data_IF_699588026331
#
_entry.id   IF_699588026331
#
_cell.length_a   1.000
_cell.length_b   1.000
_cell.length_c   1.000
_cell.angle_alpha   90.00
_cell.angle_beta   90.00
_cell.angle_gamma   90.00
#
_symmetry.space_group_name_H-M   'P 1'
#
loop_
_entity.id
_entity.type
_entity.pdbx_description
1 polymer ?
#
# COMPACT_ATOMS: atom_id res chain seq x y z
N UNK A 1 -4.49 -33.85 -51.35
CA UNK A 1 -4.02 -34.44 -50.10
C UNK A 1 -3.87 -33.21 -49.21
N UNK A 2 -4.95 -32.91 -48.55
CA UNK A 2 -5.24 -31.47 -47.41
C UNK A 2 -4.41 -32.23 -45.98
N UNK A 3 -3.59 -31.91 -45.32
CA UNK A 3 -3.40 -31.73 -43.69
C UNK A 3 -3.86 -31.09 -42.87
N UNK A 4 -4.80 -31.31 -42.37
CA UNK A 4 -5.46 -30.34 -41.01
C UNK A 4 -4.67 -30.34 -40.30
N UNK A 5 -3.15 -29.18 -39.21
CA UNK A 5 -2.83 -28.77 -38.49
C UNK A 5 -4.22 -29.04 -37.38
N UNK A 6 -4.01 -29.97 -36.73
CA UNK A 6 -5.22 -30.31 -35.34
C UNK A 6 -3.75 -29.10 -34.41
N UNK A 7 -4.72 -27.99 -34.14
CA UNK A 7 -4.29 -27.21 -32.90
C UNK A 7 -4.53 -27.42 -31.72
N UNK A 8 -3.53 -27.95 -31.12
CA UNK A 8 -3.64 -28.48 -30.13
C UNK A 8 -4.03 -27.81 -28.69
N UNK A 9 -4.86 -27.11 -28.39
CA UNK A 9 -5.07 -25.74 -27.25
C UNK A 9 -4.85 -26.61 -25.90
N UNK A 10 -3.66 -26.21 -25.43
CA UNK A 10 -3.04 -27.12 -24.05
C UNK A 10 -3.76 -25.95 -23.21
N UNK A 11 -5.03 -26.07 -22.72
CA UNK A 11 -6.24 -25.48 -21.39
C UNK A 11 -5.01 -26.24 -20.20
N UNK A 12 -3.73 -25.22 -19.79
CA UNK A 12 -3.80 -25.45 -18.05
C UNK A 12 -4.91 -25.61 -17.14
N UNK A 13 -5.16 -26.55 -16.34
CA UNK A 13 -5.97 -26.97 -15.40
C UNK A 13 -5.95 -25.70 -14.52
N UNK A 14 -7.35 -25.75 -14.40
CA UNK A 14 -7.54 -23.88 -13.51
C UNK A 14 -7.22 -24.30 -12.28
N UNK A 15 -5.99 -24.15 -11.55
CA UNK A 15 -6.02 -24.29 -10.12
C UNK A 15 -6.81 -23.42 -9.43
N UNK A 16 -7.08 -23.77 -9.09
CA UNK A 16 -9.09 -23.26 -7.78
C UNK A 16 -7.53 -22.87 -6.77
N UNK A 17 -7.13 -21.96 -7.07
CA UNK A 17 -6.58 -21.03 -5.48
C UNK A 17 -7.73 -20.83 -4.68
N UNK A 18 -7.97 -21.97 -3.60
CA UNK A 18 -8.76 -21.10 -2.28
C UNK A 18 -8.16 -20.18 -2.20
N UNK A 19 -8.74 -18.95 -2.57
CA UNK A 19 -8.87 -17.49 -2.03
C UNK A 19 -9.11 -17.70 -0.91
N UNK A 20 -8.37 -17.37 0.65
CA UNK A 20 -9.22 -16.53 1.72
C UNK A 20 -9.70 -15.56 1.23
N UNK A 21 -11.07 -15.06 1.67
CA UNK A 21 -11.46 -13.66 1.66
C UNK A 21 -11.56 -12.62 2.75
N UNK A 22 -11.28 -11.67 2.12
CA UNK A 22 -10.62 -10.37 2.70
C UNK A 22 -12.40 -9.94 3.89
N UNK A 23 -11.61 -9.62 4.98
CA UNK A 23 -13.09 -9.36 6.00
C UNK A 23 -13.33 -7.88 5.63
N UNK A 24 -14.81 -7.15 5.25
CA UNK A 24 -15.09 -6.13 5.11
C UNK A 24 -16.62 -5.78 5.76
N UNK A 25 -16.85 -4.98 6.42
CA UNK A 25 -18.29 -4.13 6.68
C UNK A 25 -19.03 -4.05 5.17
N UNK A 26 -20.39 -4.66 5.57
CA UNK A 26 -21.42 -5.55 3.93
C UNK A 26 -21.83 -4.05 3.59
N UNK A 27 -21.66 -2.92 4.76
CA UNK A 27 -21.83 -2.21 3.94
C UNK A 27 -20.94 -1.04 3.19
N UNK A 28 -19.90 -1.00 3.68
CA UNK A 28 -18.54 -0.77 3.14
C UNK A 28 -18.34 -0.50 1.99
N UNK A 29 -18.62 0.41 0.59
CA UNK A 29 -18.96 0.22 -0.66
C UNK A 29 -17.60 -0.41 -1.69
N UNK A 30 -16.64 -0.24 -0.78
CA UNK A 30 -15.36 -1.60 -1.27
C UNK A 30 -16.04 -2.88 -1.66
N UNK A 31 -17.28 -3.44 -0.66
CA UNK A 31 -17.47 -4.98 -0.41
C UNK A 31 -18.36 -5.17 -1.75
N UNK A 32 -19.21 -4.43 -2.44
CA UNK A 32 -19.95 -4.65 -3.12
C UNK A 32 -18.91 -4.99 -4.57
N UNK A 33 -17.97 -3.85 -4.69
CA UNK A 33 -17.06 -3.41 -5.90
C UNK A 33 -16.30 -4.83 -6.02
N UNK A 34 -15.50 -5.25 -4.87
CA UNK A 34 -14.92 -6.24 -5.21
C UNK A 34 -15.68 -7.33 -5.26
N UNK A 35 -16.88 -7.89 -4.75
CA UNK A 35 -17.64 -8.75 -4.93
C UNK A 35 -18.10 -8.55 -6.54
N UNK A 36 -18.14 -7.62 -7.39
CA UNK A 36 -18.34 -7.72 -8.62
C UNK A 36 -17.23 -7.92 -9.42
N UNK A 37 -16.26 -7.69 -9.12
CA UNK A 37 -14.95 -8.18 -9.51
C UNK A 37 -14.59 -9.54 -9.12
N UNK A 38 -15.22 -10.78 -8.34
CA UNK A 38 -14.84 -11.27 -8.27
C UNK A 38 -13.61 -11.56 -7.10
N UNK A 39 -13.55 -10.71 -6.40
CA UNK A 39 -12.76 -10.86 -5.38
C UNK A 39 -13.56 -11.37 -4.27
N UNK A 40 -12.87 -12.71 -3.30
CA UNK A 40 -13.62 -13.28 -2.23
C UNK A 40 -13.67 -12.23 -1.37
N UNK A 41 -15.07 -11.87 -0.95
CA UNK A 41 -15.38 -10.85 0.38
C UNK A 41 -16.26 -11.28 1.21
N UNK A 42 -15.90 -11.10 2.90
CA UNK A 42 -16.27 -12.16 3.61
C UNK A 42 -17.30 -11.04 4.28
N UNK A 43 -18.37 -11.16 4.82
CA UNK A 43 -19.21 -10.08 6.32
C UNK A 43 -18.27 -10.37 7.80
N UNK A 44 -18.22 -9.73 8.70
CA UNK A 44 -18.06 -9.72 9.97
C UNK A 44 -18.88 -11.35 10.93
N UNK A 45 -19.70 -11.61 10.21
CA UNK A 45 -20.81 -12.69 10.53
C UNK A 45 -20.40 -13.63 10.27
N UNK A 46 -19.91 -14.13 8.81
CA UNK A 46 -19.63 -15.09 8.47
C UNK A 46 -18.07 -15.62 8.59
N UNK A 47 -17.19 -14.97 8.91
CA UNK A 47 -15.84 -14.78 9.31
C UNK A 47 -16.03 -14.98 11.47
N UNK A 48 -17.19 -14.52 11.78
CA UNK A 48 -17.22 -14.96 13.25
C UNK A 48 -17.23 -16.46 13.67
N UNK A 49 -17.82 -17.07 12.25
CA UNK A 49 -17.90 -18.61 12.05
C UNK A 49 -16.80 -19.54 11.42
N UNK A 50 -15.70 -19.11 11.50
CA UNK A 50 -14.49 -19.57 11.19
C UNK A 50 -13.38 -19.83 12.45
N UNK A 51 -13.18 -20.56 12.65
CA UNK A 51 -11.72 -20.60 13.77
C UNK A 51 -10.30 -20.62 12.92
N UNK A 52 -9.90 -18.88 12.74
CA UNK A 52 -9.06 -18.21 11.67
C UNK A 52 -8.57 -17.18 12.48
N UNK A 53 -7.23 -17.26 13.10
CA UNK A 53 -7.24 -15.51 12.83
C UNK A 53 -6.78 -15.12 12.13
N UNK A 54 -7.33 -13.57 11.19
CA UNK A 54 -7.39 -13.62 10.35
C UNK A 54 -5.84 -12.50 10.68
N UNK A 55 -5.43 -12.20 9.56
CA UNK A 55 -3.95 -11.19 9.72
C UNK A 55 -5.25 -9.82 9.91
N UNK A 56 -4.87 -8.71 10.41
CA UNK A 56 -4.89 -7.30 10.82
C UNK A 56 -4.16 -6.79 10.16
N UNK A 57 -4.96 -5.94 9.30
CA UNK A 57 -4.02 -4.42 8.63
C UNK A 57 -4.85 -3.17 8.57
N UNK A 58 -3.73 -2.23 9.02
CA UNK A 58 -4.21 -1.49 9.32
C UNK A 58 -3.99 -0.26 8.09
N UNK A 59 -5.34 0.65 7.67
CA UNK A 59 -4.91 1.74 6.45
C UNK A 59 -5.03 3.03 6.80
N UNK A 60 -4.12 3.26 7.28
CA UNK A 60 -4.08 5.17 7.89
C UNK A 60 -4.08 6.08 6.31
N UNK A 61 -5.79 6.51 5.85
CA UNK A 61 -5.60 6.60 4.54
C UNK A 61 -5.86 8.03 4.57
N UNK A 62 -4.72 8.50 3.97
CA UNK A 62 -4.50 10.28 4.03
C UNK A 62 -4.78 10.83 2.55
N UNK A 63 -5.24 9.84 1.36
CA UNK A 63 -5.66 10.59 0.27
C UNK A 63 -7.10 11.19 0.43
N UNK A 64 -7.19 12.06 -0.28
CA UNK A 64 -8.56 12.82 -0.28
C UNK A 64 -9.98 11.81 -0.63
N UNK A 65 -9.54 10.97 -1.86
CA UNK A 65 -10.84 10.18 -2.49
C UNK A 65 -10.93 9.12 -1.93
N UNK A 66 -10.62 8.87 -0.52
CA UNK A 66 -11.27 8.17 0.11
C UNK A 66 -11.77 6.70 -0.18
N UNK A 67 -12.71 6.38 -1.13
CA UNK A 67 -13.86 5.11 -1.00
C UNK A 67 -13.05 4.88 -2.41
N UNK A 68 -12.33 6.21 -3.36
CA UNK A 68 -11.42 5.11 -4.35
C UNK A 68 -9.97 4.48 -3.76
N UNK A 69 -9.52 5.28 -2.93
CA UNK A 69 -8.17 4.66 -2.52
C UNK A 69 -8.44 3.05 -1.25
N UNK A 70 -9.31 3.22 -1.01
CA UNK A 70 -10.20 2.31 -0.27
C UNK A 70 -10.31 0.76 -1.17
N UNK A 71 -11.02 0.62 -1.84
CA UNK A 71 -11.21 -0.07 -3.41
C UNK A 71 -9.95 -0.25 -3.92
N UNK A 72 -9.08 0.31 -4.17
CA UNK A 72 -7.55 -0.04 -4.64
C UNK A 72 -6.90 -1.04 -3.39
N UNK A 73 -6.83 -0.56 -2.13
CA UNK A 73 -6.18 -1.39 -1.35
C UNK A 73 -6.80 -2.65 -0.79
N UNK A 74 -7.95 -2.61 -0.44
CA UNK A 74 -8.87 -3.55 -0.51
C UNK A 74 -8.84 -4.65 -1.59
N UNK A 75 -8.74 -4.62 -2.80
CA UNK A 75 -8.49 -5.21 -3.89
C UNK A 75 -6.82 -5.84 -3.98
N UNK A 76 -6.09 -5.21 -3.68
CA UNK A 76 -4.72 -5.48 -3.79
C UNK A 76 -4.59 -6.71 -2.72
N UNK A 77 -4.64 -6.54 -1.09
CA UNK A 77 -4.99 -7.16 0.26
C UNK A 77 -5.63 -8.73 0.02
N UNK A 78 -7.00 -8.10 -0.56
CA UNK A 78 -8.19 -9.47 -1.20
C UNK A 78 -7.28 -10.29 -1.98
N UNK A 79 -6.31 -10.09 -2.60
CA UNK A 79 -6.25 -10.76 -3.71
C UNK A 79 -5.09 -11.71 -2.93
N UNK A 80 -4.38 -11.81 -1.65
CA UNK A 80 -3.91 -13.03 -0.68
C UNK A 80 -4.43 -14.18 -0.74
N UNK A 81 -4.16 -15.60 -0.93
CA UNK A 81 -4.26 -16.95 -0.11
C UNK A 81 -5.02 -16.70 1.40
N UNK A 82 -4.53 -15.66 2.03
CA UNK A 82 -4.98 -15.29 3.13
C UNK A 82 -5.75 -14.55 3.92
N UNK A 83 -6.40 -14.64 5.17
CA UNK A 83 -8.05 -14.26 5.66
C UNK A 83 -7.44 -12.75 6.25
N UNK A 84 -7.95 -11.83 5.46
CA UNK A 84 -7.53 -10.78 5.91
C UNK A 84 -8.24 -9.79 6.69
N UNK A 85 -8.26 -9.30 8.23
CA UNK A 85 -9.11 -7.95 8.40
C UNK A 85 -8.75 -6.36 8.15
N UNK A 86 -9.41 -5.85 7.24
CA UNK A 86 -8.83 -4.34 7.16
C UNK A 86 -9.48 -2.92 7.88
N UNK A 87 -8.66 -2.32 8.58
CA UNK A 87 -9.37 -1.97 9.54
C UNK A 87 -8.78 0.33 8.74
N UNK A 88 -10.36 0.57 8.59
CA UNK A 88 -9.76 1.90 8.03
C UNK A 88 -9.35 2.80 8.75
N UNK A 89 -8.49 3.44 8.69
CA UNK A 89 -7.75 4.55 10.01
C UNK A 89 -7.81 6.17 9.71
N UNK A 90 -8.21 6.95 10.28
CA UNK A 90 -7.87 8.36 9.88
C UNK A 90 -7.12 9.21 10.85
N UNK A 91 -6.59 10.44 10.55
CA UNK A 91 -5.82 11.25 11.62
C UNK A 91 -7.19 11.98 12.62
N UNK A 92 -7.09 12.35 13.63
CA UNK A 92 -8.38 12.22 14.72
C UNK A 92 -8.79 13.62 14.43
N UNK A 93 -7.57 14.76 14.45
CA UNK A 93 -7.91 15.93 14.63
C UNK A 93 -7.91 16.44 12.73
N UNK A 94 -7.50 15.84 12.21
CA UNK A 94 -7.45 16.36 10.42
C UNK A 94 -8.70 15.92 10.15
N UNK A 95 -9.86 16.91 9.18
CA UNK A 95 -11.03 16.60 8.55
C UNK A 95 -10.89 16.94 7.20
N UNK A 96 -11.28 15.63 6.72
CA UNK A 96 -11.22 15.23 5.28
C UNK A 96 -12.18 16.00 4.65
N UNK A 97 -11.94 17.11 3.63
CA UNK A 97 -12.53 18.01 2.96
C UNK A 97 -13.73 17.30 1.75
N UNK A 98 -12.95 16.36 1.13
CA UNK A 98 -13.53 15.38 -0.21
C UNK A 98 -14.63 14.40 0.38
N UNK A 99 -14.84 13.95 1.89
CA UNK A 99 -15.07 12.34 2.13
C UNK A 99 -16.43 13.01 2.88
N UNK A 100 -17.61 12.25 2.37
CA UNK A 100 -18.65 12.17 3.10
C UNK A 100 -19.06 12.36 4.75
N UNK A 101 -19.10 12.84 5.38
CA UNK A 101 -19.20 12.65 6.74
C UNK A 101 -19.51 11.50 7.60
N UNK A 102 -20.79 11.21 6.85
CA UNK A 102 -21.52 9.82 7.21
C UNK A 102 -20.61 8.48 6.67
N UNK A 103 -20.20 8.66 5.53
CA UNK A 103 -18.68 7.71 5.54
C UNK A 103 -17.36 7.42 6.40
N UNK A 104 -16.80 8.98 6.69
CA UNK A 104 -15.88 8.89 7.54
C UNK A 104 -16.32 8.43 9.04
N UNK A 105 -17.07 8.32 9.46
CA UNK A 105 -18.07 8.50 10.98
C UNK A 105 -18.81 6.91 11.06
N UNK A 106 -18.94 6.49 10.07
CA UNK A 106 -19.40 4.91 10.14
C UNK A 106 -18.46 3.64 9.76
N UNK A 107 -17.04 4.02 9.21
CA UNK A 107 -16.24 3.33 8.38
C UNK A 107 -14.85 3.59 9.03
N UNK A 108 -14.16 4.73 9.43
CA UNK A 108 -13.06 5.39 10.10
C UNK A 108 -12.90 5.12 11.67
N UNK A 109 -12.12 4.75 11.84
CA UNK A 109 -11.40 5.32 13.31
C UNK A 109 -10.69 6.13 13.42
N UNK A 110 -10.82 7.20 14.17
CA UNK A 110 -9.74 8.18 14.47
C UNK A 110 -8.47 7.09 15.23
N UNK A 111 -7.36 7.83 14.98
CA UNK A 111 -6.10 7.44 15.76
C UNK A 111 -5.47 7.50 16.68
N UNK A 112 -6.48 8.24 17.58
CA UNK A 112 -6.45 8.35 19.07
C UNK A 112 -7.27 6.89 19.50
N UNK A 113 -8.64 6.95 18.94
CA UNK A 113 -9.56 5.33 19.49
C UNK A 113 -8.73 4.06 19.45
N UNK A 114 -7.71 3.93 17.89
CA UNK A 114 -7.05 3.00 18.06
C UNK A 114 -5.83 2.87 18.78
N UNK A 115 -5.03 3.79 18.77
CA UNK A 115 -4.18 3.45 19.88
C UNK A 115 -4.86 3.66 21.59
N UNK A 116 -5.43 4.05 21.91
CA UNK A 116 -6.07 3.77 23.33
C UNK A 116 -5.97 2.44 23.60
N UNK A 117 -7.26 1.67 22.17
CA UNK A 117 -7.49 -0.24 22.61
C UNK A 117 -6.08 -0.88 22.47
N UNK A 118 -5.93 -0.79 22.72
CA UNK A 118 -4.11 -1.24 22.91
C UNK A 118 -4.44 -2.40 21.47
N UNK A 119 -4.59 -1.91 20.21
CA UNK A 119 -4.82 -3.18 19.37
C UNK A 119 -3.51 -3.22 18.73
N UNK A 120 -3.24 -4.31 17.88
CA UNK A 120 -1.94 -4.52 17.77
C UNK A 120 -2.51 -5.30 16.37
N UNK A 121 -1.26 -4.53 14.74
CA UNK A 121 -1.75 -4.67 13.71
C UNK A 121 -0.74 -6.10 13.43
N UNK A 122 -0.95 -6.77 12.24
CA UNK A 122 0.43 -7.55 11.45
C UNK A 122 0.76 -6.52 10.54
N UNK A 123 0.08 -5.98 9.75
CA UNK A 123 0.39 -4.81 8.99
C UNK A 123 -0.01 -3.44 9.18
N UNK A 124 0.43 -2.46 8.83
CA UNK A 124 0.20 -0.88 8.70
C UNK A 124 0.70 0.05 7.27
N UNK A 125 -0.33 0.20 6.63
CA UNK A 125 -0.38 1.07 5.37
C UNK A 125 -0.52 2.52 5.70
N UNK A 126 0.48 3.08 5.50
CA UNK A 126 0.48 4.82 5.07
C UNK A 126 0.45 5.13 3.92
N UNK A 127 -0.74 5.85 3.23
CA UNK A 127 -0.90 6.04 2.02
C UNK A 127 -0.23 7.33 1.49
N UNK A 128 -0.08 8.19 0.48
CA UNK A 128 0.04 9.28 0.40
C UNK A 128 -0.76 10.27 0.62
N UNK A 129 -0.33 11.36 0.26
CA UNK A 129 -0.97 12.65 0.02
C UNK A 129 -0.55 13.51 -1.21
N UNK A 130 -1.94 14.35 -1.62
CA UNK A 130 -1.26 14.83 -2.36
C UNK A 130 -0.86 16.72 -1.81
N UNK A 131 0.05 16.34 -0.61
CA UNK A 131 0.64 17.90 -0.76
C UNK A 131 2.14 17.93 -0.64
N UNK A 132 2.89 17.19 -1.60
CA UNK A 132 4.29 16.92 -1.97
C UNK A 132 4.98 17.75 -1.77
N UNK A 133 4.24 19.43 -2.39
CA UNK A 133 5.30 20.61 -2.12
C UNK A 133 4.94 21.19 -1.15
N UNK A 134 4.30 20.84 -0.58
CA UNK A 134 4.55 21.33 1.12
C UNK A 134 5.77 20.83 2.43
N UNK A 135 6.53 21.79 2.70
CA UNK A 135 7.40 21.20 4.02
C UNK A 135 6.81 20.67 4.72
N UNK A 136 7.60 19.12 5.60
CA UNK A 136 7.12 18.29 6.48
C UNK A 136 6.08 18.77 7.74
N UNK A 137 6.61 20.13 8.38
CA UNK A 137 6.64 21.20 9.03
C UNK A 137 5.62 22.04 9.08
N UNK A 138 4.90 22.11 8.02
CA UNK A 138 3.96 22.62 7.38
C UNK A 138 2.03 22.12 7.19
N UNK A 139 2.33 20.40 7.72
CA UNK A 139 1.30 19.38 7.57
C UNK A 139 0.76 19.46 9.08
N UNK A 140 -0.36 20.58 8.78
CA UNK A 140 -1.36 20.42 9.92
C UNK A 140 -1.14 18.95 10.65
N UNK A 141 -1.25 17.88 10.37
CA UNK A 141 -1.01 16.70 11.11
C UNK A 141 0.15 16.30 11.37
N UNK A 142 1.25 16.68 10.89
CA UNK A 142 2.69 16.53 11.45
C UNK A 142 2.63 15.89 11.93
N UNK A 143 2.71 16.28 13.23
CA UNK A 143 2.93 16.08 14.78
C UNK A 143 1.74 14.35 14.99
N UNK A 144 1.07 14.49 14.66
CA UNK A 144 -0.03 13.51 15.05
C UNK A 144 0.79 12.21 13.99
N UNK A 145 1.04 12.56 12.71
CA UNK A 145 1.41 11.10 12.13
C UNK A 145 3.47 11.55 12.68
N UNK A 146 4.21 11.79 13.34
CA UNK A 146 5.00 11.07 13.95
C UNK A 146 4.95 10.30 14.89
N UNK A 147 3.69 10.50 15.94
CA UNK A 147 3.11 9.74 17.12
C UNK A 147 2.79 8.84 16.37
N UNK A 148 1.84 8.09 15.11
CA UNK A 148 1.32 7.25 14.60
C UNK A 148 3.05 6.73 14.99
N UNK A 149 3.68 7.40 13.67
CA UNK A 149 5.25 6.36 13.48
C UNK A 149 5.94 5.54 14.57
N UNK A 150 5.63 6.56 15.53
CA UNK A 150 6.09 5.73 16.87
C UNK A 150 5.73 4.96 17.36
N UNK A 151 4.24 4.57 17.57
CA UNK A 151 2.88 3.75 17.82
C UNK A 151 3.51 2.48 16.90
N UNK A 152 3.67 2.60 15.62
CA UNK A 152 4.30 1.36 14.50
C UNK A 152 4.78 0.19 15.00
N UNK A 153 5.79 1.55 15.97
CA UNK A 153 7.58 0.82 16.24
C UNK A 153 6.80 -0.70 17.17
N UNK A 154 6.13 -0.48 17.89
CA UNK A 154 5.38 -1.30 19.14
C UNK A 154 4.48 -1.85 19.04
N UNK A 155 3.43 -1.36 18.15
CA UNK A 155 1.84 -2.09 18.59
C UNK A 155 1.86 -2.87 16.91
N UNK A 156 2.90 -2.83 15.61
CA UNK A 156 2.89 -3.27 14.39
C UNK A 156 4.04 -4.08 13.70
N UNK A 157 3.73 -5.11 13.31
CA UNK A 157 5.13 -6.39 12.94
C UNK A 157 5.62 -5.60 11.85
N UNK A 158 5.10 -5.02 10.65
CA UNK A 158 5.20 -4.20 9.55
C UNK A 158 4.80 -3.46 8.71
N UNK A 159 5.32 -2.25 8.56
CA UNK A 159 4.56 -1.09 7.88
C UNK A 159 4.85 -0.74 6.55
N UNK A 160 4.11 -0.13 5.36
CA UNK A 160 4.42 0.24 4.21
C UNK A 160 3.79 1.55 3.88
N UNK A 161 4.81 2.37 4.00
CA UNK A 161 4.71 3.84 3.55
C UNK A 161 4.84 3.70 1.40
N UNK A 162 3.68 4.80 1.34
CA UNK A 162 3.19 4.28 0.09
C UNK A 162 3.13 6.17 -0.15
N UNK A 163 4.20 6.22 -1.31
CA UNK A 163 4.48 7.76 -2.23
C UNK A 163 4.81 8.94 -0.94
N UNK A 164 3.63 10.12 -1.11
CA UNK A 164 4.69 10.70 -0.08
C UNK A 164 4.52 10.27 1.64
N UNK A 165 3.48 9.11 1.70
CA UNK A 165 3.69 8.06 2.98
C UNK A 165 5.18 7.54 3.53
N UNK A 166 5.47 7.47 2.13
CA UNK A 166 6.84 6.31 2.09
C UNK A 166 7.64 7.66 2.66
N UNK A 167 7.81 8.65 1.82
CA UNK A 167 9.32 9.73 2.33
C UNK A 167 8.78 10.30 3.32
N UNK A 168 7.81 10.44 3.86
CA UNK A 168 7.47 11.11 5.35
C UNK A 168 7.99 10.15 6.20
N UNK A 169 7.64 8.61 5.96
CA UNK A 169 8.79 7.98 7.12
C UNK A 169 9.91 8.17 6.99
N UNK A 170 10.62 7.96 5.59
CA UNK A 170 11.98 8.32 5.61
C UNK A 170 12.64 9.55 6.35
N UNK A 171 12.04 10.79 6.31
CA UNK A 171 12.18 12.05 7.21
C UNK A 171 12.48 11.76 8.57
N UNK A 172 10.75 10.98 8.84
CA UNK A 172 10.73 10.85 10.51
C UNK A 172 11.73 10.05 10.84
N UNK A 173 12.71 8.56 10.23
CA UNK A 173 12.76 7.80 10.69
C UNK A 173 14.64 7.86 10.50
N UNK A 174 14.72 8.61 9.32
CA UNK A 174 16.63 8.30 8.89
C UNK A 174 16.80 10.20 8.47
N UNK A 175 16.19 11.24 8.60
CA UNK A 175 15.59 12.50 8.61
C UNK A 175 16.57 12.53 7.02
N UNK A 176 15.72 11.48 5.54
CA UNK A 176 16.01 12.17 4.05
C UNK A 176 14.78 12.69 3.93
N UNK A 177 15.24 14.11 3.34
CA UNK A 177 14.61 14.71 2.60
C UNK A 177 13.88 14.51 1.49
N UNK A 178 12.97 14.78 1.14
CA UNK A 178 12.51 15.38 -0.32
C UNK A 178 12.60 15.93 -0.88
N UNK A 179 13.05 16.02 -2.33
CA UNK A 179 13.24 16.95 -3.33
C UNK A 179 12.31 17.25 -3.95
N UNK A 180 12.08 18.44 -4.58
CA UNK A 180 11.13 18.76 -5.35
C UNK A 180 12.12 18.75 -7.06
N UNK A 181 11.28 18.11 -8.17
CA UNK A 181 11.97 18.11 -9.67
C UNK A 181 11.16 19.25 -10.32
N UNK A 182 12.14 19.81 -11.26
CA UNK A 182 12.16 20.79 -12.26
C UNK A 182 10.74 20.40 -12.62
N UNK A 183 10.18 19.44 -13.22
CA UNK A 183 8.62 18.87 -13.95
C UNK A 183 8.28 17.92 -12.90
N UNK A 184 6.82 17.56 -13.73
CA UNK A 184 7.20 16.30 -12.54
C UNK A 184 6.88 15.07 -13.58
N UNK A 185 7.28 14.44 -12.46
CA UNK A 185 7.42 12.40 -13.37
C UNK A 185 5.81 12.58 -13.48
N UNK A 186 5.69 11.81 -14.58
CA UNK A 186 4.70 11.65 -15.01
C UNK A 186 4.88 10.23 -15.99
N UNK A 187 4.46 9.06 -15.87
CA UNK A 187 4.52 8.15 -17.08
C UNK A 187 4.63 7.12 -16.78
N UNK A 188 5.11 6.16 -17.12
CA UNK A 188 5.45 4.07 -17.35
C UNK A 188 7.03 4.14 -17.38
N UNK A 189 7.89 4.21 -16.28
CA UNK A 189 8.89 3.95 -16.44
C UNK A 189 9.67 2.99 -16.33
N UNK A 190 10.64 2.39 -16.78
CA UNK A 190 11.62 1.10 -16.33
C UNK A 190 12.37 1.16 -15.06
N UNK A 191 12.20 0.23 -14.31
CA UNK A 191 13.18 -0.04 -12.92
C UNK A 191 13.59 -1.22 -12.99
N UNK A 192 14.64 -1.11 -12.26
CA UNK A 192 15.41 -2.46 -12.67
C UNK A 192 15.52 -2.97 -10.86
N UNK A 193 15.90 -4.40 -10.85
CA UNK A 193 15.54 -5.02 -9.57
C UNK A 193 17.03 -5.05 -9.38
N UNK A 194 17.39 -4.18 -8.11
CA UNK A 194 18.88 -4.18 -7.47
C UNK A 194 19.08 -5.52 -6.93
N UNK A 195 17.79 -6.33 -5.89
CA UNK A 195 17.96 -7.21 -4.92
C UNK A 195 17.04 -8.26 -5.74
N UNK A 196 17.10 -9.21 -6.61
CA UNK A 196 16.58 -10.27 -6.77
C UNK A 196 16.45 -11.64 -6.23
N UNK A 197 17.14 -11.71 -4.63
CA UNK A 197 17.27 -12.31 -3.83
C UNK A 197 15.77 -12.27 -2.50
N UNK A 198 15.49 -10.52 -2.84
CA UNK A 198 14.79 -10.39 -1.51
C UNK A 198 13.06 -11.01 -1.94
N UNK A 199 12.52 -11.31 -0.79
CA UNK A 199 11.40 -11.90 -0.42
C UNK A 199 10.19 -11.22 -1.24
N UNK A 200 10.56 -9.82 -0.97
CA UNK A 200 9.48 -8.74 -1.43
C UNK A 200 9.32 -8.84 -3.15
N UNK A 201 10.67 -9.06 -3.75
CA UNK A 201 10.55 -9.30 -5.26
C UNK A 201 10.23 -10.51 -5.60
N UNK A 202 10.05 -11.45 -5.24
CA UNK A 202 9.54 -13.06 -5.31
C UNK A 202 8.79 -12.70 -6.52
N UNK A 203 9.36 -13.11 -7.69
CA UNK A 203 8.23 -13.07 -8.89
C UNK A 203 8.49 -12.55 -10.24
N UNK A 204 9.36 -11.60 -9.46
CA UNK A 204 9.78 -10.32 -10.62
C UNK A 204 10.72 -10.55 -11.68
N UNK A 205 10.59 -10.31 -12.84
CA UNK A 205 11.96 -10.15 -13.66
C UNK A 205 12.41 -8.79 -13.39
N UNK A 206 13.82 -8.97 -14.10
CA UNK A 206 15.17 -8.61 -13.72
C UNK A 206 14.76 -6.89 -13.98
N UNK A 207 13.87 -6.99 -14.41
CA UNK A 207 13.42 -5.45 -14.57
C UNK A 207 11.91 -4.86 -14.65
N UNK A 208 11.20 -4.33 -14.42
CA UNK A 208 9.76 -3.66 -14.47
C UNK A 208 9.08 -2.49 -15.13
N UNK A 209 7.91 -2.13 -15.23
CA UNK A 209 7.45 -1.05 -15.79
C UNK A 209 6.40 -0.51 -14.66
N UNK A 210 7.13 0.83 -14.20
CA UNK A 210 6.13 1.30 -13.27
C UNK A 210 5.49 2.65 -13.46
N UNK A 211 4.45 2.86 -12.91
CA UNK A 211 3.30 4.16 -13.39
C UNK A 211 3.89 4.93 -12.02
N UNK A 212 4.25 6.19 -12.36
CA UNK A 212 4.89 7.19 -11.66
C UNK A 212 4.17 8.76 -12.02
N UNK A 213 3.65 9.01 -10.78
CA UNK A 213 2.70 10.50 -10.79
C UNK A 213 3.44 11.21 -9.34
N UNK A 214 5.18 11.89 -9.56
CA UNK A 214 4.89 12.98 -8.79
C UNK A 214 5.59 13.98 -8.70
N UNK A 215 5.73 14.99 -8.16
CA UNK A 215 6.60 16.60 -8.23
C UNK A 215 7.82 15.95 -7.02
N UNK A 216 8.03 15.09 -6.54
CA UNK A 216 8.95 15.07 -5.38
C UNK A 216 10.42 13.45 -5.94
N UNK A 217 10.98 13.56 -5.10
CA UNK A 217 12.22 12.60 -5.22
C UNK A 217 12.49 12.17 -4.09
N UNK A 218 13.36 10.95 -3.32
CA UNK A 218 14.27 10.79 -2.74
C UNK A 218 15.85 10.43 -3.46
N UNK A 219 16.63 11.12 -3.10
CA UNK A 219 18.03 10.60 -3.72
C UNK A 219 18.28 9.67 -3.03
N UNK A 220 19.13 8.51 -4.53
CA UNK A 220 19.44 7.43 -4.14
C UNK A 220 21.05 7.70 -2.99
N UNK A 221 21.51 8.71 -3.33
CA UNK A 221 22.80 9.06 -2.30
C UNK A 221 22.44 9.26 -1.05
N UNK A 222 21.31 9.97 -0.57
CA UNK A 222 20.81 9.92 0.67
C UNK A 222 20.54 8.47 1.69
N UNK A 223 19.83 7.88 0.45
CA UNK A 223 20.01 6.28 0.77
C UNK A 223 20.69 5.28 1.49
N UNK A 224 22.09 5.63 0.85
CA UNK A 224 23.22 4.98 0.59
C UNK A 224 23.87 5.02 1.77
N UNK A 225 23.79 6.34 2.67
CA UNK A 225 24.43 7.12 3.49
C UNK A 225 24.09 6.43 4.88
N UNK A 226 22.56 5.83 5.19
CA UNK A 226 21.60 5.36 5.97
C UNK A 226 21.98 4.05 6.04
N UNK A 227 22.94 3.23 7.04
CA UNK A 227 22.86 1.60 7.27
C UNK A 227 21.79 0.96 7.26
N UNK A 228 21.31 -0.13 7.01
CA UNK A 228 20.14 -0.64 7.02
C UNK A 228 18.88 -0.54 6.22
N UNK A 229 19.48 1.32 5.44
CA UNK A 229 18.49 0.85 4.01
C UNK A 229 18.99 -0.41 2.92
N UNK A 230 18.03 -0.52 2.21
CA UNK A 230 18.11 -1.17 0.94
C UNK A 230 17.30 -1.14 0.08
N UNK A 231 17.78 -0.28 -1.24
CA UNK A 231 17.35 -0.16 -2.34
C UNK A 231 17.20 -1.49 -2.99
N UNK A 232 15.32 -1.83 -3.00
CA UNK A 232 15.28 -3.14 -4.05
C UNK A 232 14.84 -2.67 -5.71
N UNK A 233 14.28 -2.01 -5.67
CA UNK A 233 14.06 -1.16 -7.17
C UNK A 233 14.25 0.09 -7.61
N UNK A 234 14.69 0.36 -8.40
CA UNK A 234 15.29 1.65 -8.90
C UNK A 234 14.97 1.81 -10.45
N UNK A 235 14.55 3.42 -10.48
CA UNK A 235 14.71 3.92 -12.00
C UNK A 235 16.31 4.25 -11.95
N UNK A 236 17.11 4.57 -13.56
CA UNK A 236 17.95 5.19 -13.94
C UNK A 236 17.63 6.75 -14.02
N UNK A 237 16.51 7.21 -14.26
CA UNK A 237 16.02 9.04 -14.45
C UNK A 237 14.91 8.98 -13.53
N UNK A 238 14.79 7.88 -12.60
CA UNK A 238 13.90 8.21 -11.32
C UNK A 238 14.32 8.15 -9.81
N UNK A 239 15.11 7.40 -9.95
CA UNK A 239 16.03 7.10 -8.43
C UNK A 239 15.24 5.92 -7.75
N UNK A 240 15.14 5.93 -6.55
CA UNK A 240 14.59 4.41 -6.06
C UNK A 240 13.44 4.59 -6.34
N UNK A 241 12.81 3.48 -5.95
CA UNK A 241 11.28 3.17 -6.26
C UNK A 241 10.78 2.32 -4.94
N UNK A 242 11.20 1.38 -4.64
CA UNK A 242 10.94 0.40 -3.35
C UNK A 242 12.15 -0.03 -2.29
N UNK A 243 12.61 0.71 -1.41
CA UNK A 243 13.16 0.59 -0.24
C UNK A 243 13.22 -0.08 0.79
N UNK A 244 14.08 -0.92 1.40
CA UNK A 244 13.28 -1.88 2.23
C UNK A 244 14.39 -1.04 3.74
N UNK A 245 13.65 -0.93 4.78
CA UNK A 245 14.22 -0.73 6.00
C UNK A 245 13.93 -1.81 7.35
N UNK A 246 15.19 -2.60 7.45
CA UNK A 246 14.99 -3.58 8.77
C UNK A 246 14.80 -3.06 10.09
N UNK A 247 15.63 -1.93 10.43
CA UNK A 247 15.51 -1.27 11.63
C UNK A 247 14.27 -1.07 12.32
N UNK A 248 13.26 -0.94 10.80
CA UNK A 248 11.93 -0.01 11.68
C UNK A 248 10.91 -0.96 10.75
N UNK A 249 11.29 -2.26 10.15
CA UNK A 249 10.12 -3.34 9.74
C UNK A 249 9.60 -2.40 8.72
N UNK A 250 10.02 -1.47 7.62
CA UNK A 250 9.33 -0.88 7.20
C UNK A 250 9.74 -1.20 5.70
N UNK A 251 8.41 -0.75 4.31
CA UNK A 251 8.91 -0.70 3.40
C UNK A 251 8.37 0.43 2.82
N UNK A 252 9.09 1.55 1.89
CA UNK A 252 8.95 2.59 1.34
C UNK A 252 8.81 2.29 0.17
N UNK A 253 7.45 2.69 -0.13
CA UNK A 253 7.49 2.73 -2.27
C UNK A 253 6.98 4.45 -2.33
N UNK A 254 7.73 4.88 -3.08
CA UNK A 254 7.81 6.17 -4.17
C UNK A 254 6.96 6.50 -5.23
N UNK A 255 6.79 5.55 -5.90
CA UNK A 255 5.78 4.98 -7.07
C UNK A 255 4.55 4.24 -7.10
N UNK A 256 3.62 4.29 -8.28
CA UNK A 256 2.69 3.33 -7.67
C UNK A 256 2.04 2.28 -7.95
N UNK A 257 2.88 1.49 -7.67
CA UNK A 257 3.63 -0.32 -8.36
C UNK A 257 1.62 -0.73 -7.78
N UNK A 258 0.81 0.37 -7.24
CA UNK A 258 -0.26 -0.05 -7.03
C UNK A 258 -1.47 -0.27 -7.94
N UNK A 259 -0.96 0.42 -8.86
CA UNK A 259 -1.89 0.80 -9.99
C UNK A 259 -1.71 -0.74 -11.33
N UNK A 260 -0.99 -1.05 -10.98
CA UNK A 260 -0.13 -2.44 -11.82
C UNK A 260 -0.73 -3.80 -11.66
N UNK A 261 -1.31 -4.19 -10.59
CA UNK A 261 -2.54 -4.57 -10.21
C UNK A 261 -3.72 -4.46 -11.48
N UNK A 262 -3.99 -3.21 -11.56
CA UNK A 262 -5.20 -2.77 -12.02
C UNK A 262 -4.98 -3.31 -14.04
N UNK A 263 -3.91 -3.35 -14.45
CA UNK A 263 -3.78 -3.31 -15.76
C UNK A 263 -3.78 -5.05 -16.19
N UNK A 264 -2.91 -5.65 -15.49
CA UNK A 264 -2.82 -7.29 -15.54
C UNK A 264 -3.91 -8.32 -14.97
N UNK A 265 -5.00 -7.84 -14.69
CA UNK A 265 -6.16 -8.58 -14.27
C UNK A 265 -7.79 -8.21 -15.18
N UNK A 266 -6.92 -7.94 -16.89
CA UNK A 266 -7.81 -7.70 -17.92
C UNK A 266 -7.40 -9.16 -18.70
#
# INVERSE_FOLDING_TARGET
MSGEGKIITCRRPAIERKLMPIKLPSDLPAYAVLQKEGVMVMSDDRAARQDIRPLRIGLLNLMPKKIQTENQFARLIGATPLQIELSLIRMTNHHSKNAAAAHMKNFYRPFNSVRDSGQKFDGFIVTGAPIEHLPYEEVDYWDELKTVLDWTQTHVHSTFGVCWGGMAMLKYFHNIEKHMLSHKAFGCFRHQVLRSSSQYLRGFSDSCIVPVSRWTEIRQAEVDKVEGLITLLASEDLGPCLVQDDAHRAIYIFNHLIILNMIAIR
#
